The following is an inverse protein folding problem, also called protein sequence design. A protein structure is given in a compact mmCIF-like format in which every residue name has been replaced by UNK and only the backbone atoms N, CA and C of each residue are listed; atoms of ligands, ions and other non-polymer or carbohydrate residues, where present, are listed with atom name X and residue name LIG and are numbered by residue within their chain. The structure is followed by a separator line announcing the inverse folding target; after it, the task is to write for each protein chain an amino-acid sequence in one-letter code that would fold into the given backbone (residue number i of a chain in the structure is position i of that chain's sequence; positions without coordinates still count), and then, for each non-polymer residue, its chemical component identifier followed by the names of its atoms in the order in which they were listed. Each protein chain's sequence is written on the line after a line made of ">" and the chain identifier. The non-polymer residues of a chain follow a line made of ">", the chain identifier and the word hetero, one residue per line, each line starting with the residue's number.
data_IF_402518911781
#
_entry.id   IF_402518911781
#
_cell.length_a   1.000
_cell.length_b   1.000
_cell.length_c   1.000
_cell.angle_alpha   90.00
_cell.angle_beta   90.00
_cell.angle_gamma   90.00
#
_symmetry.space_group_name_H-M   'P 1'
#
loop_
_entity.id
_entity.type
_entity.pdbx_description
1 polymer ?
#
# COMPACT_ATOMS: atom_id res chain seq x y z
N UNK A 1 1.56 28.45 18.51
CA UNK A 1 1.58 26.92 18.08
C UNK A 1 2.31 26.23 16.64
N UNK A 2 2.69 25.50 16.94
CA UNK A 2 2.78 24.97 15.86
C UNK A 2 2.91 23.55 16.05
N UNK A 3 2.36 22.52 15.25
CA UNK A 3 1.75 20.82 14.83
C UNK A 3 2.64 20.52 13.80
N UNK A 4 2.23 19.41 13.96
CA UNK A 4 3.41 18.16 13.02
C UNK A 4 2.45 17.33 12.49
N UNK A 5 2.01 17.28 11.86
CA UNK A 5 1.05 16.20 11.06
C UNK A 5 1.96 14.74 10.28
N UNK A 6 1.49 13.75 10.94
CA UNK A 6 2.85 12.53 9.90
C UNK A 6 1.55 11.51 9.34
N UNK A 7 1.50 11.57 8.44
CA UNK A 7 0.54 10.42 7.64
C UNK A 7 1.76 9.48 7.53
N UNK A 8 0.64 7.98 7.15
CA UNK A 8 1.03 6.79 6.54
C UNK A 8 1.01 7.15 5.23
N UNK A 9 1.59 5.88 4.32
CA UNK A 9 1.48 6.09 3.13
C UNK A 9 -0.14 5.14 2.74
N UNK A 10 0.59 3.85 3.12
CA UNK A 10 -0.65 2.64 2.83
C UNK A 10 -2.43 2.64 3.88
N UNK A 11 -3.03 2.59 3.07
CA UNK A 11 -4.30 2.96 3.68
C UNK A 11 -4.78 4.58 4.32
N UNK A 12 -3.84 5.30 4.04
CA UNK A 12 -3.93 6.62 4.52
C UNK A 12 -4.39 7.36 3.29
N UNK A 13 -2.36 7.89 2.85
CA UNK A 13 -2.53 8.47 1.43
C UNK A 13 -3.05 7.76 0.00
N UNK A 14 -2.55 6.31 -0.09
CA UNK A 14 -2.79 5.69 -0.71
C UNK A 14 -3.53 4.70 -0.47
N UNK A 15 -4.55 4.04 -0.89
CA UNK A 15 -5.98 3.20 -0.50
C UNK A 15 -6.41 2.15 -1.62
N UNK A 16 -6.37 1.40 -1.39
CA UNK A 16 -6.94 0.02 -1.97
C UNK A 16 -8.54 0.52 -2.28
N UNK A 17 -9.03 0.56 -3.35
CA UNK A 17 -10.24 1.40 -3.30
C UNK A 17 -11.41 -0.39 -3.24
N UNK A 18 -10.69 -1.52 -3.47
CA UNK A 18 -11.13 -2.58 -3.70
C UNK A 18 -10.33 -3.62 -3.41
N UNK A 19 -10.54 -5.05 -2.71
CA UNK A 19 -10.14 -6.19 -2.90
C UNK A 19 -10.28 -7.29 -4.00
N UNK A 20 -11.17 -6.79 -4.97
CA UNK A 20 -11.44 -7.57 -5.85
C UNK A 20 -10.22 -8.39 -6.65
N UNK A 21 -8.99 -7.57 -7.30
CA UNK A 21 -8.06 -8.16 -8.01
C UNK A 21 -7.40 -9.05 -6.93
N UNK A 22 -6.93 -9.16 -5.35
CA UNK A 22 -6.61 -9.89 -5.16
C UNK A 22 -7.42 -11.50 -4.54
N UNK A 23 -8.51 -11.30 -4.48
CA UNK A 23 -9.69 -12.09 -4.43
C UNK A 23 -10.13 -12.75 -5.43
N UNK A 24 -9.66 -12.71 -6.46
CA UNK A 24 -9.59 -12.92 -8.04
C UNK A 24 -8.50 -14.11 -8.46
N UNK A 25 -7.38 -13.99 -7.69
CA UNK A 25 -6.03 -14.55 -7.74
C UNK A 25 -6.28 -15.79 -6.54
N UNK A 26 -7.03 -15.43 -5.34
CA UNK A 26 -7.41 -16.32 -4.90
C UNK A 26 -8.22 -17.22 -5.24
N UNK A 27 -9.60 -17.03 -6.07
CA UNK A 27 -10.52 -18.09 -6.76
C UNK A 27 -9.69 -18.48 -7.78
N UNK A 28 -8.86 -18.48 -8.40
CA UNK A 28 -7.73 -18.43 -9.89
C UNK A 28 -7.02 -19.55 -9.46
N UNK A 29 -6.93 -19.32 -7.93
CA UNK A 29 -5.46 -20.50 -7.93
C UNK A 29 -6.36 -21.39 -6.54
N UNK A 30 -7.39 -21.20 -6.37
CA UNK A 30 -8.28 -22.26 -5.99
C UNK A 30 -8.12 -22.44 -4.05
N UNK A 31 -7.35 -21.22 -4.05
CA UNK A 31 -7.26 -20.71 -2.52
C UNK A 31 -8.22 -19.82 -1.59
N UNK A 32 -8.31 -20.13 -0.25
CA UNK A 32 -9.32 -19.38 0.66
C UNK A 32 -9.10 -17.67 0.41
N UNK A 33 -10.47 -17.08 0.91
CA UNK A 33 -10.38 -15.86 0.57
C UNK A 33 -9.19 -15.22 1.22
N UNK A 34 -8.59 -14.20 1.14
CA UNK A 34 -7.47 -13.37 1.74
C UNK A 34 -5.82 -14.52 1.55
N UNK A 35 -6.20 -15.45 0.91
CA UNK A 35 -4.87 -15.96 1.31
C UNK A 35 -3.19 -15.41 0.44
N UNK A 36 -3.98 -14.71 -0.59
CA UNK A 36 -2.94 -13.71 -1.69
C UNK A 36 -2.06 -12.75 -0.99
N UNK A 37 -3.30 -12.10 -0.23
CA UNK A 37 -2.71 -11.02 0.83
C UNK A 37 -1.96 -11.12 1.67
N UNK A 38 -2.37 -12.00 2.57
CA UNK A 38 -1.72 -12.69 3.46
C UNK A 38 -0.34 -13.47 3.54
N UNK A 39 0.06 -13.72 2.09
CA UNK A 39 1.57 -13.65 1.60
C UNK A 39 2.16 -13.02 1.29
N UNK A 40 1.76 -11.80 0.36
CA UNK A 40 2.28 -10.50 0.40
C UNK A 40 2.56 -9.86 1.28
N UNK A 41 1.38 -9.29 2.10
CA UNK A 41 1.68 -8.31 3.15
C UNK A 41 1.59 -9.43 4.50
N UNK A 42 1.42 -10.21 4.81
CA UNK A 42 1.87 -10.79 6.39
C UNK A 42 2.70 -12.26 6.74
N UNK A 43 3.62 -12.25 5.27
CA UNK A 43 4.36 -13.25 5.22
C UNK A 43 5.97 -12.37 5.66
N UNK A 44 7.46 -13.99 6.31
CA UNK A 44 8.22 -13.38 6.93
C UNK A 44 8.87 -12.42 5.83
N UNK A 45 9.00 -12.60 4.21
CA UNK A 45 9.82 -11.80 3.29
C UNK A 45 9.32 -10.91 3.53
N UNK A 46 8.34 -10.31 3.46
CA UNK A 46 7.24 -8.93 3.78
C UNK A 46 8.03 -8.64 5.31
N UNK A 47 8.35 -9.11 6.24
CA UNK A 47 8.96 -8.39 7.05
C UNK A 47 10.15 -8.28 7.10
N UNK A 48 10.72 -8.81 6.26
CA UNK A 48 12.50 -8.24 5.90
C UNK A 48 12.69 -7.40 4.90
N UNK A 49 11.51 -7.13 4.00
CA UNK A 49 11.64 -6.17 2.60
C UNK A 49 11.25 -5.12 3.36
N UNK A 50 10.44 -4.62 4.57
CA UNK A 50 10.33 -3.58 5.06
C UNK A 50 11.73 -2.75 6.04
N UNK A 51 12.45 -3.86 6.51
CA UNK A 51 13.22 -3.52 7.02
C UNK A 51 14.62 -3.34 6.19
N UNK A 52 14.45 -3.38 5.02
CA UNK A 52 15.79 -3.29 3.81
C UNK A 52 16.66 -4.78 4.19
N UNK A 53 16.33 -5.38 4.57
CA UNK A 53 17.34 -6.93 4.96
C UNK A 53 16.93 -7.62 3.41
N UNK A 54 15.78 -7.60 2.85
CA UNK A 54 15.75 -8.26 1.31
C UNK A 54 15.38 -7.16 0.17
N UNK A 55 15.68 -7.15 -1.02
CA UNK A 55 15.08 -6.34 -1.89
C UNK A 55 13.51 -6.81 -2.22
N UNK A 56 13.04 -6.03 -3.15
CA UNK A 56 11.35 -6.06 -4.13
C UNK A 56 11.52 -7.03 -4.38
N UNK A 57 12.73 -7.50 -5.28
CA UNK A 57 12.68 -8.79 -6.38
C UNK A 57 12.78 -9.87 -5.40
N UNK A 58 13.82 -9.75 -4.33
CA UNK A 58 13.95 -11.15 -3.52
C UNK A 58 12.53 -11.61 -2.88
N UNK A 59 12.04 -10.40 -2.22
CA UNK A 59 10.55 -10.45 -1.85
C UNK A 59 9.56 -10.85 -2.90
N UNK A 60 9.27 -10.62 -3.84
CA UNK A 60 8.54 -11.33 -5.36
C UNK A 60 8.97 -13.12 -5.69
N UNK A 61 9.91 -12.77 -5.59
CA UNK A 61 10.36 -13.87 -5.57
C UNK A 61 9.94 -15.27 -4.61
N UNK A 62 10.12 -14.42 -3.10
CA UNK A 62 9.36 -15.40 -2.49
C UNK A 62 7.86 -15.73 -2.43
N UNK A 63 7.05 -14.19 -2.90
CA UNK A 63 5.92 -14.43 -2.59
C UNK A 63 5.36 -15.47 -3.99
N UNK A 64 5.96 -15.64 -5.05
CA UNK A 64 5.77 -15.90 -6.49
C UNK A 64 5.96 -17.53 -5.89
N UNK A 65 7.12 -18.24 -5.65
CA UNK A 65 7.33 -19.70 -5.15
C UNK A 65 6.23 -19.84 -3.80
N UNK A 66 5.89 -18.99 -3.35
CA UNK A 66 4.73 -19.88 -2.18
C UNK A 66 3.42 -19.64 -2.62
N UNK A 67 3.16 -19.12 -3.94
CA UNK A 67 1.85 -19.46 -4.77
C UNK A 67 2.23 -20.44 -5.84
N UNK A 68 3.36 -20.71 -6.21
CA UNK A 68 3.51 -21.95 -7.18
C UNK A 68 3.08 -21.47 -8.44
N UNK A 69 3.81 -20.14 -8.57
CA UNK A 69 3.42 -19.46 -10.11
C UNK A 69 4.62 -19.34 -10.82
N UNK A 70 4.46 -19.28 -12.00
CA UNK A 70 5.77 -19.04 -13.03
C UNK A 70 6.02 -17.63 -13.17
N UNK A 71 7.13 -17.26 -13.76
CA UNK A 71 7.45 -15.74 -13.83
C UNK A 71 5.98 -14.77 -15.31
N UNK A 72 5.88 -15.40 -15.82
CA UNK A 72 4.78 -14.54 -16.13
C UNK A 72 3.07 -14.38 -15.56
N UNK A 73 3.27 -14.88 -14.77
CA UNK A 73 1.62 -15.17 -13.78
C UNK A 73 2.53 -14.21 -12.42
N UNK A 74 3.67 -14.22 -12.04
CA UNK A 74 4.04 -13.38 -11.01
C UNK A 74 3.88 -12.32 -11.28
N UNK A 75 4.28 -11.58 -12.15
CA UNK A 75 4.10 -10.41 -13.26
C UNK A 75 3.13 -9.84 -13.34
N UNK A 76 2.18 -10.73 -13.50
CA UNK A 76 1.05 -10.47 -13.90
C UNK A 76 0.16 -9.88 -12.12
N UNK A 77 0.73 -11.13 -11.48
CA UNK A 77 0.24 -10.82 -10.32
C UNK A 77 0.45 -9.81 -9.64
N UNK A 78 2.03 -9.13 -9.61
CA UNK A 78 2.29 -8.09 -9.07
C UNK A 78 1.70 -6.83 -9.65
N UNK A 79 1.23 -6.67 -10.76
CA UNK A 79 0.67 -5.65 -11.73
C UNK A 79 -1.13 -5.40 -10.74
N UNK A 80 -1.72 -6.47 -10.72
CA UNK A 80 -3.40 -6.94 -10.57
C UNK A 80 -3.17 -6.07 -9.10
N UNK A 81 -1.99 -6.95 -7.98
CA UNK A 81 -2.56 -6.91 -7.19
C UNK A 81 -2.10 -5.61 -6.51
N UNK A 82 -1.81 -4.57 -6.74
CA UNK A 82 -2.57 -3.09 -6.90
C UNK A 82 -2.79 -2.20 -7.78
N UNK A 83 -3.64 -3.08 -8.80
CA UNK A 83 -4.38 -2.24 -9.52
C UNK A 83 -5.80 -1.17 -9.34
N UNK A 84 -6.14 -1.48 -8.09
CA UNK A 84 -6.89 -1.10 -7.13
C UNK A 84 -6.59 0.24 -6.21
N UNK A 85 -5.42 0.35 -6.59
CA UNK A 85 -4.71 1.34 -5.21
C UNK A 85 -4.67 2.88 -6.09
N UNK A 86 -5.66 3.63 -4.96
CA UNK A 86 -5.35 4.88 -6.03
C UNK A 86 -4.86 5.95 -4.84
N UNK A 87 -4.54 6.98 -4.88
CA UNK A 87 -4.09 8.41 -4.19
C UNK A 87 -5.74 8.64 -3.43
N UNK A 88 -5.84 9.14 -2.30
CA UNK A 88 -6.80 9.75 -1.55
C UNK A 88 -7.21 10.83 -1.61
N UNK A 89 -7.69 11.77 -2.45
CA UNK A 89 -7.41 12.51 -3.11
C UNK A 89 -7.53 13.84 -1.91
N UNK A 90 -8.58 13.69 -0.69
CA UNK A 90 -8.96 14.33 0.68
C UNK A 90 -8.12 14.41 1.57
N UNK A 91 -6.96 13.16 2.00
CA UNK A 91 -5.55 13.19 2.14
C UNK A 91 -4.69 14.24 2.01
N UNK A 92 -4.67 14.17 0.38
CA UNK A 92 -3.67 15.04 -0.16
C UNK A 92 -3.58 16.51 -0.10
N UNK A 93 -5.47 16.92 -0.43
CA UNK A 93 -5.85 18.39 -0.14
C UNK A 93 -5.91 18.74 1.61
N UNK A 94 -5.87 18.20 2.58
CA UNK A 94 -5.29 18.11 3.97
C UNK A 94 -4.54 18.48 3.79
N UNK A 95 -3.02 17.78 3.56
CA UNK A 95 -1.36 18.49 3.33
C UNK A 95 -1.29 19.09 3.05
N UNK A 96 -2.15 20.05 1.43
CA UNK A 96 -2.28 21.16 1.28
C UNK A 96 -2.10 22.68 2.00
N UNK A 97 -3.65 22.62 2.40
CA UNK A 97 -4.14 22.60 3.19
C UNK A 97 -3.65 23.22 4.56
N UNK A 98 -3.28 22.24 5.36
CA UNK A 98 -2.52 22.57 6.41
C UNK A 98 -0.75 23.11 6.63
N UNK A 99 -0.24 23.05 5.30
CA UNK A 99 1.05 22.86 5.11
C UNK A 99 1.18 25.14 4.26
N UNK A 100 -0.10 25.19 3.76
CA UNK A 100 -0.40 26.89 3.12
C UNK A 100 -1.18 27.19 4.72
N UNK A 101 -1.55 27.05 5.91
CA UNK A 101 -1.96 27.50 6.51
C UNK A 101 -0.91 28.94 7.67
N UNK A 102 -0.59 29.92 7.51
CA UNK A 102 1.17 30.58 7.20
C UNK A 102 -0.19 31.28 8.49
N UNK A 103 0.82 31.42 9.70
CA UNK A 103 0.49 32.16 11.43
C UNK A 103 0.48 33.75 11.08
N UNK A 104 -1.23 34.13 9.53
CA UNK A 104 -0.43 35.61 10.14
C UNK A 104 -2.35 35.90 10.15
N UNK A 105 -2.89 34.87 10.33
CA UNK A 105 -4.44 35.81 11.49
C UNK A 105 -4.46 35.82 12.46
N UNK A 106 -3.47 36.11 12.73
CA UNK A 106 -3.15 36.66 14.80
C UNK A 106 -3.37 37.93 14.87
N UNK A 107 -3.18 38.73 13.98
CA UNK A 107 -2.74 39.94 14.59
C UNK A 107 -4.18 41.33 14.29
N UNK A 108 -5.33 40.56 13.98
CA UNK A 108 -6.15 41.75 13.86
C UNK A 108 -7.25 41.53 14.72
N UNK A 109 -6.94 41.04 16.34
CA UNK A 109 -7.52 41.12 17.44
C UNK A 109 -6.83 41.88 18.50
N UNK A 110 -6.15 43.10 18.50
CA UNK A 110 -5.54 43.51 19.04
C UNK A 110 -5.56 45.00 19.31
#
# INVERSE_FOLDING_TARGET
>A
MHFVLVFDFGGVIVQTQTQAPRHEWDRSLGLALGTVESIVHGSESWRQAQIGRITHEQHWAAVTRQLGLDAAQAAQLETDYFSADAVAQDVVELDRTTACARPADRAAQQ
#
